data_IF_660779977618
#
_entry.id   IF_660779977618
#
_cell.length_a   1.000
_cell.length_b   1.000
_cell.length_c   1.000
_cell.angle_alpha   90.00
_cell.angle_beta   90.00
_cell.angle_gamma   90.00
#
_symmetry.space_group_name_H-M   'P 1'
#
loop_
_entity.id
_entity.type
_entity.pdbx_description
1 polymer ?
#
# COMPACT_ATOMS: atom_id res chain seq x y z
N UNK A 1 -10.15 -12.64 8.84
CA UNK A 1 -8.41 -12.72 8.02
C UNK A 1 -7.63 -11.56 7.18
N UNK A 2 -8.46 -11.92 5.98
CA UNK A 2 -8.61 -11.42 4.63
C UNK A 2 -8.79 -10.27 4.77
N UNK A 3 -9.43 -9.22 5.22
CA UNK A 3 -9.56 -7.61 5.79
C UNK A 3 -8.84 -7.11 6.59
N UNK A 4 -8.21 -7.98 7.39
CA UNK A 4 -7.55 -7.18 8.43
C UNK A 4 -5.80 -7.14 7.43
N UNK A 5 -5.35 -8.48 7.04
CA UNK A 5 -4.22 -8.57 6.41
C UNK A 5 -4.50 -7.41 4.83
N UNK A 6 -5.33 -7.40 4.18
CA UNK A 6 -5.29 -6.10 3.50
C UNK A 6 -5.31 -4.97 4.09
N UNK A 7 -5.75 -4.50 4.79
CA UNK A 7 -6.09 -3.19 5.62
C UNK A 7 -4.34 -2.76 6.23
N UNK A 8 -3.74 -4.19 6.74
CA UNK A 8 -2.42 -3.95 6.95
C UNK A 8 -1.39 -3.27 6.02
N UNK A 9 -1.47 -4.05 4.91
CA UNK A 9 -0.56 -3.81 3.51
C UNK A 9 -1.07 -2.87 3.50
N UNK A 10 -2.15 -2.23 2.81
CA UNK A 10 -2.83 -1.04 2.26
C UNK A 10 -1.86 -0.07 3.44
N UNK A 11 -2.16 0.58 4.49
CA UNK A 11 -1.75 0.99 5.49
C UNK A 11 0.15 1.05 5.73
N UNK A 12 0.55 0.34 5.37
CA UNK A 12 2.11 0.11 5.24
C UNK A 12 2.42 0.37 3.49
N UNK A 13 1.80 0.45 2.95
CA UNK A 13 2.09 0.69 1.60
C UNK A 13 1.53 2.60 1.52
N UNK A 14 0.95 2.68 2.16
CA UNK A 14 0.54 4.30 2.38
C UNK A 14 1.71 5.03 3.07
N UNK A 15 2.13 4.35 4.27
CA UNK A 15 3.23 4.65 4.93
C UNK A 15 4.23 4.75 4.50
N UNK A 16 4.56 4.00 3.46
CA UNK A 16 6.27 3.83 2.76
C UNK A 16 5.65 4.77 1.97
N UNK A 17 4.82 5.31 1.03
CA UNK A 17 4.46 6.34 -0.12
C UNK A 17 4.41 7.88 0.54
N UNK A 18 4.19 7.64 2.04
CA UNK A 18 4.05 9.14 2.46
C UNK A 18 5.69 9.38 2.78
N UNK A 19 6.33 8.40 3.38
CA UNK A 19 7.62 8.54 4.02
C UNK A 19 8.56 9.12 2.44
N UNK A 20 8.47 8.30 1.55
CA UNK A 20 9.06 8.68 0.48
C UNK A 20 8.98 10.07 0.03
N UNK A 21 7.36 10.74 -0.34
CA UNK A 21 7.67 12.11 -0.50
C UNK A 21 7.58 12.69 0.95
N UNK A 22 7.60 12.50 2.05
CA UNK A 22 8.83 13.45 3.13
C UNK A 22 10.11 13.33 2.95
N UNK A 23 10.72 12.82 2.23
CA UNK A 23 12.18 12.99 2.36
C UNK A 23 12.88 13.41 1.26
N UNK A 24 12.08 13.20 0.15
CA UNK A 24 12.13 13.72 -1.30
C UNK A 24 13.15 15.00 -1.25
N UNK A 25 13.76 15.28 -1.72
CA UNK A 25 14.60 16.27 -1.68
C UNK A 25 15.40 16.53 -3.16
N UNK A 26 15.06 17.62 -4.25
CA UNK A 26 16.27 17.93 -4.89
C UNK A 26 17.43 17.77 -5.29
N UNK A 27 18.17 18.25 -3.77
CA UNK A 27 19.58 18.19 -3.50
C UNK A 27 20.25 17.31 -3.06
N UNK A 28 19.53 16.47 -2.27
CA UNK A 28 20.02 15.36 -1.55
C UNK A 28 19.46 14.18 -2.19
N UNK A 29 20.71 13.56 -3.18
CA UNK A 29 20.79 12.51 -3.92
C UNK A 29 20.36 10.67 -3.19
N UNK A 30 21.10 11.16 -1.58
CA UNK A 30 21.02 10.15 -0.75
C UNK A 30 19.79 9.66 -0.16
N UNK A 31 18.66 10.97 0.17
CA UNK A 31 17.62 10.85 0.43
C UNK A 31 16.34 10.55 -0.76
N UNK A 32 17.04 10.99 -2.17
CA UNK A 32 16.28 10.43 -3.22
C UNK A 32 15.99 8.80 -3.66
N UNK A 33 17.75 7.97 -3.24
CA UNK A 33 17.49 6.82 -3.39
C UNK A 33 16.62 6.14 -2.19
N UNK A 34 16.99 6.86 -0.79
CA UNK A 34 15.88 6.15 0.05
C UNK A 34 13.99 5.89 -0.46
N UNK A 35 14.35 7.36 -0.77
CA UNK A 35 12.84 7.55 -1.31
C UNK A 35 11.68 7.07 -2.70
N UNK A 36 13.46 6.35 -3.34
CA UNK A 36 13.11 4.98 -4.79
C UNK A 36 12.75 3.94 -3.89
N UNK A 37 13.07 3.41 -3.31
CA UNK A 37 13.06 2.40 -2.25
C UNK A 37 11.85 1.96 -1.81
N UNK A 38 11.52 3.25 -1.04
CA UNK A 38 9.99 3.53 -0.57
C UNK A 38 9.00 3.61 -1.68
N UNK A 39 9.21 3.81 -2.52
CA UNK A 39 8.49 4.30 -3.26
C UNK A 39 8.50 2.54 -4.48
N UNK A 40 9.26 1.66 -4.63
CA UNK A 40 9.37 0.82 -4.98
C UNK A 40 8.58 -0.58 -4.80
N UNK A 41 8.56 -0.26 -3.34
CA UNK A 41 8.03 -1.50 -2.61
C UNK A 41 6.41 -0.93 -2.05
N UNK A 42 6.45 0.56 -1.93
CA UNK A 42 4.89 0.80 -0.83
C UNK A 42 4.01 0.64 -2.42
N UNK A 43 4.00 0.58 -3.47
CA UNK A 43 3.47 0.73 -4.63
C UNK A 43 2.42 -0.51 -4.43
N UNK A 44 3.62 -2.14 -4.33
CA UNK A 44 3.55 -3.16 -4.81
C UNK A 44 2.22 -3.41 -3.58
N UNK A 45 2.75 -2.69 -2.17
CA UNK A 45 2.52 -3.36 -1.18
C UNK A 45 0.91 -2.82 -0.85
N UNK A 46 0.28 -1.25 -1.10
CA UNK A 46 -0.82 -0.69 -1.39
C UNK A 46 -1.77 -1.27 -2.51
N UNK A 47 -1.11 -1.60 -3.62
CA UNK A 47 -1.72 -2.04 -4.47
C UNK A 47 -2.80 -3.87 -4.07
N UNK A 48 -1.51 -4.85 -3.28
CA UNK A 48 -1.83 -5.79 -2.85
C UNK A 48 -2.99 -6.03 -2.01
N UNK A 49 -2.68 -4.76 -0.92
CA UNK A 49 -3.21 -4.58 0.26
C UNK A 49 -5.12 -3.94 -0.25
N UNK A 50 -5.06 -3.38 -1.36
CA UNK A 50 -6.30 -2.95 -1.75
C UNK A 50 -7.01 -3.93 -2.62
N UNK A 51 -6.39 -4.70 -3.24
CA UNK A 51 -7.25 -5.83 -4.12
C UNK A 51 -7.64 -6.82 -3.03
N UNK A 52 -6.62 -6.93 -2.37
CA UNK A 52 -7.29 -8.30 -0.96
C UNK A 52 -8.71 -7.65 -0.28
N UNK A 53 -8.87 -6.25 0.07
CA UNK A 53 -9.82 -6.01 0.35
C UNK A 53 -11.30 -5.93 -0.60
N UNK A 54 -10.86 -5.07 -1.72
CA UNK A 54 -11.75 -5.33 -2.82
C UNK A 54 -12.18 -6.95 -3.33
N UNK A 55 -11.77 -7.96 -3.23
CA UNK A 55 -11.70 -9.37 -3.33
C UNK A 55 -12.82 -9.83 -1.81
N UNK A 56 -12.61 -9.46 -0.60
CA UNK A 56 -12.94 -10.01 0.38
C UNK A 56 -14.29 -8.95 0.55
N UNK A 57 -14.78 -7.67 -0.22
CA UNK A 57 -15.86 -7.45 -0.68
C UNK A 57 -16.75 -7.76 -1.19
N UNK A 58 -16.11 -8.13 -2.32
CA UNK A 58 -17.04 -8.97 -3.34
C UNK A 58 -17.41 -10.30 -3.09
N UNK A 59 -16.83 -10.96 -2.20
CA UNK A 59 -16.95 -12.23 -1.62
C UNK A 59 -18.10 -11.93 -0.47
N UNK A 60 -17.94 -11.14 -0.24
CA UNK A 60 -19.27 -10.92 0.70
C UNK A 60 -20.54 -10.29 0.79
N UNK A 61 -20.55 -9.64 -0.04
CA UNK A 61 -21.40 -9.29 -1.34
C UNK A 61 -22.17 -10.76 -1.95
N UNK A 62 -21.67 -11.05 -2.65
CA UNK A 62 -21.79 -12.40 -3.06
C UNK A 62 -22.70 -13.30 -2.19
N UNK A 63 -22.42 -13.32 -1.55
CA UNK A 63 -23.03 -14.56 0.02
C UNK A 63 -23.99 -13.65 0.48
N UNK A 64 -24.17 -12.46 0.18
CA UNK A 64 -25.20 -11.87 0.86
C UNK A 64 -26.53 -12.05 0.19
N UNK A 65 -26.54 -11.83 -1.43
CA UNK A 65 -27.10 -12.01 -2.83
C UNK A 65 -27.97 -13.29 -2.85
N UNK A 66 -26.91 -14.88 -2.08
CA UNK A 66 -27.35 -15.99 -2.54
C UNK A 66 -27.85 -16.76 -1.34
#
# INVERSE_FOLDING_TARGET
>A
MLRVTGTILLAVGFLMLAGAWAITDPFATDANIGAGGLILIGWPAGAVGLLILLVDGILRLRRRDA
#
